data_IF_597761919432
#
_entry.id   IF_597761919432
#
_cell.length_a   1.000
_cell.length_b   1.000
_cell.length_c   1.000
_cell.angle_alpha   90.00
_cell.angle_beta   90.00
_cell.angle_gamma   90.00
#
_symmetry.space_group_name_H-M   'P 1'
#
loop_
_entity.id
_entity.type
_entity.pdbx_description
1 polymer ?
#
# COMPACT_ATOMS: atom_id res chain seq x y z
N UNK A 1 -12.74 9.76 20.86
CA UNK A 1 -13.93 9.59 21.77
C UNK A 1 -13.48 8.77 23.04
N UNK A 2 -14.50 8.94 24.20
CA UNK A 2 -13.40 8.78 25.53
C UNK A 2 -14.38 7.40 25.80
N UNK A 3 -13.14 5.99 26.23
CA UNK A 3 -14.23 4.58 26.66
C UNK A 3 -13.20 4.55 28.05
N UNK A 4 -14.39 5.21 28.86
CA UNK A 4 -14.02 5.43 30.23
C UNK A 4 -14.74 4.38 31.04
N UNK A 5 -14.56 3.29 31.31
CA UNK A 5 -15.46 2.26 32.34
C UNK A 5 -16.41 1.41 31.66
N UNK A 6 -15.93 1.40 30.28
CA UNK A 6 -16.61 0.80 29.19
C UNK A 6 -16.10 -0.87 29.07
N UNK A 7 -16.76 -2.17 28.51
CA UNK A 7 -15.67 -3.50 28.75
C UNK A 7 -16.76 -3.75 27.29
N UNK A 8 -15.73 -5.05 26.80
CA UNK A 8 -16.47 -5.77 25.73
C UNK A 8 -16.98 -5.01 24.51
N UNK A 9 -16.14 -3.75 24.13
CA UNK A 9 -16.57 -3.46 22.68
C UNK A 9 -15.63 -3.81 21.32
N UNK A 10 -16.54 -4.02 20.71
CA UNK A 10 -15.86 -4.06 19.63
C UNK A 10 -15.80 -2.89 18.33
N UNK A 11 -14.68 -2.16 18.30
CA UNK A 11 -14.45 -0.67 17.89
C UNK A 11 -13.49 -0.67 16.12
N UNK A 12 -14.42 -0.83 15.25
CA UNK A 12 -13.45 -0.96 14.03
C UNK A 12 -13.97 0.04 12.95
N UNK A 13 -13.50 -0.18 11.91
CA UNK A 13 -13.91 0.78 10.58
C UNK A 13 -14.38 2.55 11.34
N UNK A 14 -13.64 2.84 12.36
CA UNK A 14 -13.88 4.54 12.62
C UNK A 14 -13.04 5.58 12.11
N UNK A 15 -13.31 6.49 12.31
CA UNK A 15 -11.96 7.58 11.35
C UNK A 15 -12.27 8.55 12.99
N UNK A 16 -10.92 8.41 13.47
CA UNK A 16 -10.68 9.61 15.01
C UNK A 16 -9.38 10.48 14.32
N UNK A 17 -10.37 12.20 14.28
CA UNK A 17 -9.09 12.97 14.13
C UNK A 17 -8.87 13.55 15.47
N UNK A 18 -7.42 13.62 14.91
CA UNK A 18 -6.64 14.98 16.20
C UNK A 18 -8.13 16.17 16.07
N UNK A 19 -8.05 15.99 17.78
CA UNK A 19 -8.88 17.33 18.27
C UNK A 19 -8.00 18.35 19.39
N UNK A 20 -6.59 17.79 19.34
CA UNK A 20 -5.92 18.48 20.92
C UNK A 20 -5.90 17.50 21.51
N UNK A 21 -4.68 17.39 22.51
CA UNK A 21 -4.19 16.89 23.54
C UNK A 21 -5.22 16.65 24.61
N UNK A 22 -5.10 14.99 25.44
CA UNK A 22 -4.85 14.18 24.96
C UNK A 22 -6.35 13.84 24.29
N UNK A 23 -6.84 13.62 23.26
CA UNK A 23 -6.59 11.84 22.87
C UNK A 23 -7.73 11.41 21.59
N UNK A 24 -6.78 11.25 20.75
CA UNK A 24 -7.80 10.56 19.63
C UNK A 24 -8.82 9.62 19.60
N UNK A 25 -8.22 8.77 20.70
CA UNK A 25 -8.99 7.80 21.58
C UNK A 25 -8.48 7.38 23.56
N UNK A 26 -9.41 7.24 24.14
CA UNK A 26 -8.87 7.14 25.71
C UNK A 26 -9.35 6.04 26.01
N UNK A 27 -8.44 4.90 26.41
CA UNK A 27 -9.30 3.38 27.07
C UNK A 27 -8.98 3.76 28.46
N UNK A 28 -9.50 3.61 29.42
CA UNK A 28 -9.34 3.22 30.92
C UNK A 28 -10.66 1.87 31.31
N UNK A 29 -11.34 1.21 30.22
CA UNK A 29 -12.13 0.48 30.51
C UNK A 29 -11.20 -1.04 30.69
N UNK A 30 -11.79 -2.30 30.42
CA UNK A 30 -11.12 -3.56 30.18
C UNK A 30 -12.14 -4.59 28.87
N UNK A 31 -11.19 -5.34 28.19
CA UNK A 31 -11.98 -6.39 27.10
C UNK A 31 -12.04 -5.70 26.23
N UNK A 32 -11.90 -4.23 25.93
CA UNK A 32 -12.58 -3.46 24.35
C UNK A 32 -11.62 -4.15 23.29
N UNK A 33 -11.72 -4.11 21.86
CA UNK A 33 -11.21 -4.41 21.08
C UNK A 33 -11.40 -2.96 20.22
N UNK A 34 -10.05 -3.05 19.71
CA UNK A 34 -10.00 -1.70 18.96
C UNK A 34 -10.06 -2.40 17.23
N UNK A 35 -9.49 -3.86 17.01
CA UNK A 35 -9.47 -4.13 15.98
C UNK A 35 -10.49 -5.40 15.65
N UNK A 36 -10.58 -6.09 14.70
CA UNK A 36 -11.45 -7.28 14.50
C UNK A 36 -10.84 -8.40 14.22
N UNK A 37 -9.28 -8.38 14.73
CA UNK A 37 -8.28 -9.47 14.28
C UNK A 37 -8.14 -9.27 12.58
N UNK A 38 -8.49 -8.66 11.60
CA UNK A 38 -8.35 -8.16 10.31
C UNK A 38 -8.18 -6.35 9.90
N UNK A 39 -8.97 -5.90 10.27
CA UNK A 39 -8.96 -4.72 10.59
C UNK A 39 -9.06 -3.55 11.52
N UNK A 40 -9.07 -2.42 11.88
CA UNK A 40 -8.89 -1.35 12.82
C UNK A 40 -9.67 0.03 12.43
N UNK A 41 -9.31 0.78 12.79
CA UNK A 41 -9.68 2.53 12.77
C UNK A 41 -8.73 3.12 12.03
N UNK A 42 -9.07 4.65 11.43
CA UNK A 42 -8.38 5.27 11.03
C UNK A 42 -8.08 6.51 11.92
N UNK A 43 -6.79 6.58 12.13
CA UNK A 43 -5.94 7.36 12.77
C UNK A 43 -5.48 8.85 12.47
N UNK A 44 -5.48 9.71 12.90
CA UNK A 44 -5.16 10.80 11.99
C UNK A 44 -4.03 11.50 12.17
N UNK A 45 -3.47 11.01 13.57
CA UNK A 45 -1.84 11.05 14.01
C UNK A 45 -1.22 9.75 13.82
N UNK A 46 -1.66 8.29 12.81
CA UNK A 46 -1.20 7.48 12.54
C UNK A 46 0.14 8.13 11.49
N UNK A 47 1.68 7.57 11.89
CA UNK A 47 2.51 7.75 10.60
C UNK A 47 3.15 6.25 10.75
N UNK A 48 2.76 4.85 10.71
CA UNK A 48 3.35 3.81 10.60
C UNK A 48 3.55 3.54 8.71
N UNK A 49 3.59 2.68 8.68
CA UNK A 49 4.53 1.67 7.42
C UNK A 49 2.91 1.19 6.71
N UNK A 50 2.73 0.97 5.64
CA UNK A 50 1.66 -0.20 4.84
C UNK A 50 3.20 -0.60 3.79
N UNK A 51 3.35 -1.95 4.05
CA UNK A 51 5.01 -2.70 3.73
C UNK A 51 4.43 -3.55 2.30
N UNK A 52 4.03 -3.97 2.83
CA UNK A 52 2.89 -4.74 1.79
C UNK A 52 1.31 -4.32 0.72
N UNK A 53 1.34 -3.20 0.62
CA UNK A 53 0.63 -2.39 -0.04
C UNK A 53 -0.82 -2.68 0.62
N UNK A 54 -1.03 -3.17 1.38
CA UNK A 54 -2.86 -4.14 1.35
C UNK A 54 -3.78 -2.57 2.01
N UNK A 55 -3.70 -1.73 2.56
CA UNK A 55 -3.96 -0.43 2.92
C UNK A 55 -4.78 -0.38 4.72
N UNK A 56 -3.57 -1.55 5.24
CA UNK A 56 -3.20 -1.82 6.58
C UNK A 56 -1.78 -1.33 6.86
N UNK A 57 -2.27 -0.27 8.33
CA UNK A 57 -0.85 0.00 8.50
C UNK A 57 0.01 -1.56 9.35
N UNK A 58 1.23 -1.91 9.56
CA UNK A 58 2.15 -3.15 10.12
C UNK A 58 2.74 -2.80 10.91
N UNK A 59 2.23 -1.73 11.50
CA UNK A 59 2.59 -1.58 13.19
C UNK A 59 1.21 -0.63 13.79
N UNK A 60 0.93 -1.21 15.13
CA UNK A 60 -0.41 -1.43 15.70
C UNK A 60 -0.29 0.22 16.56
N UNK A 61 -1.29 0.97 16.34
CA UNK A 61 -1.98 2.20 16.97
C UNK A 61 -1.82 1.77 18.55
N UNK A 62 -0.89 2.41 19.56
CA UNK A 62 -1.44 2.51 20.79
C UNK A 62 -2.38 3.09 21.47
N UNK A 63 -3.87 2.82 22.12
CA UNK A 63 -4.89 3.56 22.68
C UNK A 63 -4.23 4.00 23.90
N UNK A 64 -4.65 5.29 23.80
CA UNK A 64 -3.90 5.60 25.44
C UNK A 64 -4.71 5.78 26.28
N UNK A 65 -4.21 5.39 27.58
CA UNK A 65 -5.41 5.41 28.81
C UNK A 65 -4.63 3.73 29.42
N UNK A 66 -5.40 3.51 30.61
CA UNK A 66 -4.66 2.45 31.70
C UNK A 66 -4.83 1.20 31.48
N UNK A 67 -6.01 1.00 30.18
CA UNK A 67 -5.96 -0.57 29.35
C UNK A 67 -4.81 -0.74 28.50
N UNK A 68 -4.14 -0.37 28.75
CA UNK A 68 -2.81 -0.34 27.98
C UNK A 68 -3.03 -1.20 26.22
N UNK A 69 -4.10 -0.97 25.72
CA UNK A 69 -5.20 -1.07 24.44
C UNK A 69 -4.77 -0.88 23.29
N UNK A 70 -4.21 -1.53 21.95
CA UNK A 70 -3.71 -1.56 20.87
C UNK A 70 -5.05 -1.35 19.74
N UNK A 71 -4.59 -1.11 18.36
CA UNK A 71 -5.42 -1.46 17.35
C UNK A 71 -4.02 -2.10 16.52
N UNK A 72 -4.32 -2.94 16.06
CA UNK A 72 -3.61 -4.01 15.87
C UNK A 72 -3.60 -3.92 14.24
N UNK A 73 -4.44 -3.06 13.59
CA UNK A 73 -4.63 -3.69 12.02
C UNK A 73 -5.19 -1.79 11.86
N UNK A 74 -4.42 -0.84 12.34
CA UNK A 74 -4.82 0.57 11.69
C UNK A 74 -5.15 0.43 10.21
N UNK A 75 -5.48 1.25 9.60
CA UNK A 75 -6.26 1.64 7.98
C UNK A 75 -5.58 3.01 7.92
N UNK A 76 -4.87 1.92 7.08
CA UNK A 76 -2.94 3.36 6.02
C UNK A 76 -2.35 2.93 5.13
N UNK A 77 -1.93 3.76 4.42
CA UNK A 77 -1.33 3.76 3.11
C UNK A 77 -0.50 5.08 3.52
N UNK A 78 1.03 4.42 2.99
CA UNK A 78 2.25 5.31 3.27
C UNK A 78 2.88 5.44 1.44
N UNK A 79 1.35 5.00 0.79
CA UNK A 79 1.77 5.80 -0.66
C UNK A 79 2.54 4.26 -1.23
N UNK A 80 2.44 3.97 -2.70
CA UNK A 80 2.74 2.81 -3.25
C UNK A 80 4.30 2.33 -3.24
N UNK A 81 4.80 1.30 -2.83
CA UNK A 81 5.97 0.96 -2.95
C UNK A 81 6.97 0.26 -4.04
N UNK A 82 7.31 1.90 -4.85
CA UNK A 82 7.72 1.70 -6.31
C UNK A 82 9.20 1.31 -6.39
N UNK A 83 9.60 0.29 -5.38
CA UNK A 83 10.66 -0.52 -5.87
C UNK A 83 9.90 -2.20 -6.32
N UNK A 84 8.74 -2.53 -5.78
CA UNK A 84 7.77 -3.84 -6.07
C UNK A 84 7.09 -3.60 -7.81
N UNK A 85 7.32 -2.76 -7.97
CA UNK A 85 6.86 -2.55 -9.75
C UNK A 85 8.13 -1.91 -10.22
N UNK A 86 8.85 -1.74 -10.25
CA UNK A 86 9.98 -1.03 -10.77
C UNK A 86 10.57 -2.14 -12.22
N UNK A 87 9.70 -2.16 -12.78
CA UNK A 87 10.79 -2.79 -14.42
C UNK A 87 11.72 -1.84 -15.07
N UNK A 88 12.69 -2.45 -14.99
CA UNK A 88 13.69 -1.75 -15.98
C UNK A 88 14.48 -2.64 -16.66
N UNK A 89 14.28 -3.05 -17.76
CA UNK A 89 15.07 -4.39 -18.40
C UNK A 89 15.10 -3.62 -19.72
N UNK A 90 16.45 -3.05 -19.96
CA UNK A 90 17.35 -2.67 -21.16
C UNK A 90 17.29 -4.24 -21.93
N UNK A 91 16.88 -3.84 -23.15
CA UNK A 91 16.59 -4.96 -24.09
C UNK A 91 17.56 -4.74 -25.53
N UNK A 92 18.95 -4.74 -26.04
CA UNK A 92 19.45 -4.21 -26.89
C UNK A 92 21.15 -3.96 -26.52
N UNK A 93 22.04 -3.42 -27.84
CA UNK A 93 23.35 -2.85 -27.22
C UNK A 93 23.17 -1.19 -26.86
N UNK A 94 24.31 -0.93 -26.98
CA UNK A 94 24.18 0.71 -26.70
C UNK A 94 23.58 1.93 -27.13
N UNK A 95 22.76 1.42 -28.41
CA UNK A 95 21.83 2.30 -29.16
C UNK A 95 20.49 2.56 -29.00
N UNK A 96 19.89 3.24 -29.67
CA UNK A 96 18.73 3.84 -29.29
C UNK A 96 17.42 2.71 -29.52
N UNK A 97 16.92 2.54 -28.26
CA UNK A 97 15.46 1.74 -28.18
C UNK A 97 14.35 2.36 -27.78
N UNK A 98 13.20 2.45 -28.74
CA UNK A 98 12.43 3.49 -28.52
C UNK A 98 10.78 2.84 -28.65
N UNK A 99 10.14 2.67 -27.02
CA UNK A 99 8.70 2.47 -27.38
C UNK A 99 7.95 3.49 -28.32
N UNK A 100 6.77 2.86 -29.06
CA UNK A 100 5.67 3.37 -29.86
C UNK A 100 4.39 3.30 -29.35
N UNK A 101 4.20 2.27 -28.78
CA UNK A 101 2.57 1.99 -28.49
C UNK A 101 2.56 0.81 -27.38
N UNK A 102 1.66 0.85 -26.63
CA UNK A 102 1.12 -0.31 -25.49
C UNK A 102 -0.53 -0.61 -25.78
N UNK A 103 -0.59 -2.12 -24.91
CA UNK A 103 -2.28 -2.55 -25.33
C UNK A 103 -2.32 -3.60 -24.54
N UNK A 104 -3.37 -3.68 -23.87
CA UNK A 104 -4.14 -4.35 -22.81
C UNK A 104 -5.01 -5.62 -23.36
N UNK A 105 -4.74 -6.86 -22.89
CA UNK A 105 -5.65 -8.30 -23.03
C UNK A 105 -6.82 -8.22 -21.60
N UNK A 106 -7.46 -9.06 -22.02
CA UNK A 106 -9.00 -9.02 -21.13
C UNK A 106 -8.76 -9.91 -19.87
N UNK A 107 -6.91 -10.05 -19.65
CA UNK A 107 -6.68 -10.80 -18.65
C UNK A 107 -5.67 -9.92 -17.98
N UNK A 108 -5.41 -8.59 -18.50
CA UNK A 108 -4.25 -7.64 -17.51
C UNK A 108 -3.15 -7.83 -18.12
N UNK A 109 -2.74 -8.60 -19.34
CA UNK A 109 -1.16 -8.54 -19.51
C UNK A 109 -0.99 -7.40 -20.66
N UNK A 110 0.31 -6.87 -20.18
CA UNK A 110 0.35 -5.60 -20.98
C UNK A 110 1.24 -6.28 -22.72
N UNK A 111 1.42 -5.16 -23.61
CA UNK A 111 1.82 -5.79 -24.71
C UNK A 111 2.54 -4.20 -25.19
N UNK A 112 3.53 -4.19 -25.20
CA UNK A 112 4.33 -3.04 -25.82
C UNK A 112 5.30 -3.54 -27.38
N UNK A 113 4.96 -2.43 -27.93
CA UNK A 113 5.82 -2.47 -29.14
C UNK A 113 6.46 -1.53 -29.66
N UNK A 114 7.97 -1.55 -30.32
CA UNK A 114 9.04 -0.40 -30.62
C UNK A 114 10.10 -1.25 -31.57
N UNK A 115 11.16 -0.16 -31.74
CA UNK A 115 12.04 -1.01 -32.31
C UNK A 115 13.39 -0.44 -31.16
N UNK A 116 14.40 -1.70 -31.95
CA UNK A 116 16.13 -1.26 -31.48
C UNK A 116 16.76 -1.39 -32.69
N UNK A 117 18.37 -0.26 -32.62
CA UNK A 117 18.47 0.19 -33.67
C UNK A 117 19.81 -0.66 -33.72
N UNK A 118 20.11 -1.50 -33.90
CA UNK A 118 21.53 -2.34 -34.00
C UNK A 118 22.87 -1.28 -34.87
N UNK A 119 23.79 -1.13 -33.81
CA UNK A 119 24.82 -0.01 -33.95
C UNK A 119 25.76 0.32 -35.24
N UNK A 120 25.00 -0.42 -36.45
CA UNK A 120 25.47 -0.85 -38.13
C UNK A 120 24.51 -0.81 -38.82
N UNK A 121 24.25 0.59 -39.27
CA UNK A 121 23.97 0.75 -41.07
C UNK A 121 22.57 0.48 -41.27
N UNK A 122 21.72 0.61 -39.89
CA UNK A 122 20.34 0.87 -40.61
C UNK A 122 19.48 0.07 -40.31
N UNK A 123 18.94 -0.92 -39.77
CA UNK A 123 18.25 -1.68 -39.23
C UNK A 123 17.89 -1.87 -38.28
N UNK A 124 16.33 -1.12 -38.07
CA UNK A 124 15.55 -1.40 -36.59
C UNK A 124 14.58 -2.71 -36.54
N UNK A 125 15.58 -3.14 -35.85
CA UNK A 125 14.29 -4.56 -35.49
C UNK A 125 13.20 -4.60 -34.39
N UNK A 126 12.25 -4.85 -34.68
CA UNK A 126 10.66 -4.43 -34.01
C UNK A 126 11.14 -5.39 -32.75
N UNK A 127 10.87 -5.04 -31.86
CA UNK A 127 10.36 -5.57 -30.14
C UNK A 127 8.79 -5.24 -30.06
N UNK A 128 8.10 -6.70 -29.84
CA UNK A 128 7.25 -6.87 -28.83
C UNK A 128 7.56 -7.52 -27.55
N UNK A 129 7.10 -6.94 -26.62
CA UNK A 129 7.32 -6.99 -25.06
C UNK A 129 6.16 -7.48 -24.45
N UNK A 130 5.98 -8.29 -23.93
CA UNK A 130 4.67 -9.39 -23.22
C UNK A 130 5.07 -9.44 -21.36
N UNK A 131 4.34 -8.59 -21.18
CA UNK A 131 4.20 -8.69 -19.39
C UNK A 131 3.14 -9.49 -19.02
N UNK A 132 3.06 -10.52 -18.39
CA UNK A 132 2.50 -10.82 -17.15
C UNK A 132 2.56 -11.34 -16.05
N UNK A 133 1.54 -11.23 -15.59
CA UNK A 133 1.85 -11.85 -13.95
C UNK A 133 1.61 -13.18 -13.94
N UNK A 134 3.23 -13.60 -13.24
CA UNK A 134 2.95 -14.90 -13.13
C UNK A 134 1.93 -15.29 -12.03
N UNK A 135 1.76 -16.27 -11.82
CA UNK A 135 0.76 -16.60 -10.82
C UNK A 135 0.94 -17.52 -9.85
#
# INVERSE_FOLDING_TARGET
>A
GWIISSHSNLVYWNYFYYNGQPLQAFDSGTNNNWDNGTIGNYWSDYGGVDADDDGIGDTSYSISGSAVSQDNYPIWDDGININKYFFNKTWGGIAEESFHDTAFDANGNIYITGYTSTNTNGEDDIILLKYTSES
#
